data_IF_776977860270
#
_entry.id   IF_776977860270
#
_cell.length_a   1.000
_cell.length_b   1.000
_cell.length_c   1.000
_cell.angle_alpha   90.00
_cell.angle_beta   90.00
_cell.angle_gamma   90.00
#
_symmetry.space_group_name_H-M   'P 1'
#
loop_
_entity.id
_entity.type
_entity.pdbx_description
1 polymer ?
#
# COMPACT_ATOMS: atom_id res chain seq x y z
N UNK A 1 30.20 -13.26 2.05
CA UNK A 1 30.06 -12.53 2.86
C UNK A 1 28.80 -12.65 3.86
N UNK A 2 29.17 -13.98 5.03
CA UNK A 2 28.47 -14.37 5.80
C UNK A 2 27.06 -13.26 6.22
N UNK A 3 25.94 -13.47 6.12
CA UNK A 3 24.75 -12.55 6.66
C UNK A 3 24.57 -13.73 7.67
N UNK A 4 24.94 -14.34 8.51
CA UNK A 4 24.51 -15.01 9.47
C UNK A 4 24.83 -14.74 11.50
N UNK A 5 24.90 -13.74 11.57
CA UNK A 5 24.61 -12.78 13.05
C UNK A 5 23.80 -11.76 12.62
N UNK A 6 22.16 -12.34 12.59
CA UNK A 6 21.08 -11.73 12.31
C UNK A 6 20.71 -11.55 14.14
N UNK A 7 20.48 -10.74 14.82
CA UNK A 7 20.78 -11.11 16.46
C UNK A 7 19.47 -11.12 16.30
N UNK A 8 18.99 -11.99 17.37
CA UNK A 8 17.49 -12.54 17.21
C UNK A 8 16.56 -11.50 17.36
N UNK A 9 16.32 -10.17 17.92
CA UNK A 9 16.09 -9.24 17.93
C UNK A 9 15.60 -8.76 16.69
N UNK A 10 16.49 -8.36 15.62
CA UNK A 10 16.48 -8.33 14.59
C UNK A 10 15.19 -8.31 13.54
N UNK A 11 15.73 -10.17 13.64
CA UNK A 11 14.08 -10.58 13.16
C UNK A 11 12.75 -10.81 13.63
N UNK A 12 12.78 -10.72 15.18
CA UNK A 12 12.03 -10.61 15.98
C UNK A 12 11.18 -9.01 15.41
N UNK A 13 12.05 -8.26 15.68
CA UNK A 13 11.61 -6.97 14.76
C UNK A 13 10.74 -6.98 13.54
N UNK A 14 11.33 -7.73 12.43
CA UNK A 14 10.90 -7.74 10.79
C UNK A 14 9.83 -8.86 11.15
N UNK A 15 9.32 -9.91 11.99
CA UNK A 15 8.30 -10.78 11.90
C UNK A 15 7.43 -10.01 12.49
N UNK A 16 7.19 -9.31 13.40
CA UNK A 16 5.84 -8.38 14.15
C UNK A 16 5.69 -7.46 13.72
N UNK A 17 6.35 -6.39 12.41
CA UNK A 17 6.05 -5.50 11.65
C UNK A 17 4.68 -5.93 10.61
N UNK A 18 4.39 -7.15 9.89
CA UNK A 18 3.22 -7.38 9.42
C UNK A 18 2.20 -7.47 10.26
N UNK A 19 1.60 -7.95 11.43
CA UNK A 19 0.95 -7.65 12.28
C UNK A 19 0.35 -6.45 12.89
N UNK A 20 1.22 -5.49 12.61
CA UNK A 20 1.14 -4.23 12.97
C UNK A 20 0.13 -3.26 11.99
N UNK A 21 0.51 -3.64 10.51
CA UNK A 21 0.18 -2.75 9.53
C UNK A 21 -1.04 -3.06 9.19
N UNK A 22 -1.79 -2.19 8.44
CA UNK A 22 -3.13 -2.02 7.79
C UNK A 22 -2.72 -2.62 6.65
N UNK A 23 -3.44 -3.77 6.24
CA UNK A 23 -3.94 -3.79 4.87
C UNK A 23 -4.87 -3.25 3.81
N UNK A 24 -5.23 -1.83 3.30
CA UNK A 24 -6.78 -1.34 2.39
C UNK A 24 -6.84 -1.53 0.33
N UNK A 25 -7.33 -2.14 0.64
CA UNK A 25 -7.79 -2.42 -0.66
C UNK A 25 -9.15 -1.72 -1.82
N UNK A 26 -8.34 -0.91 -2.33
CA UNK A 26 -9.64 0.19 -3.28
C UNK A 26 -9.90 -0.18 -4.49
N UNK A 27 -10.87 -0.54 -4.71
CA UNK A 27 -11.75 -0.99 -6.08
C UNK A 27 -11.87 0.26 -7.11
N UNK A 28 -11.16 0.69 -7.83
CA UNK A 28 -11.31 1.80 -8.86
C UNK A 28 -11.78 1.58 -10.37
N UNK A 29 -13.00 2.41 -10.93
CA UNK A 29 -13.44 1.84 -12.38
C UNK A 29 -12.89 3.18 -13.11
N UNK A 30 -11.54 2.77 -13.12
CA UNK A 30 -10.72 4.24 -14.48
C UNK A 30 -10.35 3.35 -15.64
N UNK A 31 -11.41 4.22 -16.45
CA UNK A 31 -11.29 4.33 -18.06
C UNK A 31 -9.81 4.28 -18.96
N UNK A 32 -8.45 4.83 -18.10
CA UNK A 32 -7.22 5.74 -19.00
C UNK A 32 -6.13 5.33 -18.03
N UNK A 33 -5.32 5.01 -18.77
CA UNK A 33 -4.39 4.52 -18.11
C UNK A 33 -3.30 5.83 -17.54
N UNK A 34 -3.70 6.63 -18.13
CA UNK A 34 -2.95 8.20 -16.92
C UNK A 34 -3.66 8.09 -16.03
N UNK A 35 -5.14 8.28 -15.48
CA UNK A 35 -6.04 8.07 -14.89
C UNK A 35 -5.29 7.07 -13.44
N UNK A 36 -5.16 5.32 -14.04
CA UNK A 36 -4.15 4.81 -13.11
C UNK A 36 -2.89 5.20 -12.44
N UNK A 37 -2.07 5.88 -13.67
CA UNK A 37 -1.10 6.42 -12.74
C UNK A 37 -1.10 7.79 -11.72
N UNK A 38 -2.12 8.42 -11.83
CA UNK A 38 -2.80 9.27 -11.06
C UNK A 38 -2.82 8.17 -9.63
N UNK A 39 -4.07 7.85 -10.00
CA UNK A 39 -4.42 6.85 -8.68
C UNK A 39 -3.39 6.37 -7.91
N UNK A 40 -2.71 5.67 -8.52
CA UNK A 40 -1.51 5.31 -7.87
C UNK A 40 -0.69 6.15 -7.64
N UNK A 41 0.09 7.41 -7.87
CA UNK A 41 0.32 8.23 -7.34
C UNK A 41 -0.03 9.12 -5.93
N UNK A 42 -1.12 9.00 -6.27
CA UNK A 42 -2.19 9.35 -5.00
C UNK A 42 -2.11 8.66 -3.61
N UNK A 43 -1.87 7.69 -4.21
CA UNK A 43 -1.73 6.23 -3.24
C UNK A 43 -0.63 6.21 -2.62
N UNK A 44 0.17 6.05 -3.12
CA UNK A 44 1.95 6.00 -2.67
C UNK A 44 2.22 7.01 -1.97
N UNK A 45 1.62 8.37 -1.96
CA UNK A 45 1.96 9.88 -0.99
C UNK A 45 0.47 9.78 -0.07
N UNK A 46 -0.20 8.86 0.17
CA UNK A 46 -0.81 8.89 1.17
C UNK A 46 0.01 8.31 2.77
N UNK A 47 -0.93 9.57 3.78
CA UNK A 47 0.16 9.12 4.94
C UNK A 47 0.19 7.26 5.21
N UNK A 48 1.27 6.99 5.98
CA UNK A 48 0.93 5.69 6.33
C UNK A 48 1.49 4.84 5.62
N UNK A 49 0.82 4.76 4.39
CA UNK A 49 1.17 3.99 3.33
C UNK A 49 2.93 3.74 3.25
N UNK A 50 3.31 2.33 3.00
CA UNK A 50 4.32 1.78 3.14
C UNK A 50 4.79 1.11 1.67
N UNK A 51 3.38 1.02 0.77
CA UNK A 51 3.68 -0.22 0.20
C UNK A 51 2.45 -0.02 -0.91
N UNK A 52 2.21 0.10 -2.23
CA UNK A 52 1.17 0.52 -3.38
C UNK A 52 1.30 -0.60 -4.41
N UNK A 53 0.18 -1.72 -5.25
CA UNK A 53 0.01 -2.33 -5.83
C UNK A 53 -0.99 -2.19 -6.38
N UNK A 54 -0.79 -2.60 -7.90
CA UNK A 54 -2.33 -2.96 -8.85
C UNK A 54 -2.91 -4.14 -8.49
N UNK A 55 -3.65 -4.62 -8.32
CA UNK A 55 -4.04 -5.93 -7.93
C UNK A 55 -5.61 -6.40 -8.62
N UNK A 56 -5.71 -7.67 -9.00
CA UNK A 56 -7.07 -8.40 -10.02
C UNK A 56 -7.06 -8.08 -11.18
N UNK A 57 -7.43 -9.35 -11.81
CA UNK A 57 -7.52 -9.68 -13.29
C UNK A 57 -7.29 -8.26 -14.21
N UNK A 58 -8.34 -7.18 -14.01
CA UNK A 58 -8.53 -5.95 -14.54
C UNK A 58 -7.32 -4.86 -14.33
N UNK A 59 -6.19 -5.33 -13.27
CA UNK A 59 -5.97 -4.34 -12.77
C UNK A 59 -6.57 -3.13 -11.63
N UNK A 60 -8.45 -3.31 -11.34
CA UNK A 60 -8.23 -2.45 -10.88
C UNK A 60 -8.69 -2.05 -9.33
N UNK A 61 -7.54 -2.73 -8.79
CA UNK A 61 -7.68 -2.67 -7.18
C UNK A 61 -6.46 -2.08 -6.90
N UNK A 62 -6.72 -0.97 -6.35
CA UNK A 62 -5.39 -0.57 -5.29
C UNK A 62 -5.16 -1.00 -4.30
N UNK A 63 -3.43 -2.41 -4.10
CA UNK A 63 -3.85 -2.35 -2.42
C UNK A 63 -2.06 -1.59 -1.91
N UNK A 64 -2.94 -1.25 -0.90
CA UNK A 64 -2.05 0.09 0.03
C UNK A 64 -1.66 -1.12 1.26
N UNK A 65 -0.72 -1.03 1.97
CA UNK A 65 0.18 -1.76 3.02
C UNK A 65 0.57 -0.24 3.71
N UNK A 66 0.45 -0.05 5.28
CA UNK A 66 0.52 1.10 5.98
C UNK A 66 0.55 0.78 7.24
N UNK A 67 1.33 2.11 8.08
CA UNK A 67 0.47 2.08 9.31
C UNK A 67 0.03 3.39 9.94
N UNK A 68 -1.30 3.22 10.43
CA UNK A 68 -1.87 4.57 10.76
C UNK A 68 -2.61 5.13 9.32
N UNK A 69 -2.76 4.40 8.08
CA UNK A 69 -3.24 5.08 6.93
C UNK A 69 -4.83 5.13 6.71
N UNK A 70 -5.14 6.80 7.01
CA UNK A 70 -6.56 7.10 6.87
C UNK A 70 -7.16 6.59 5.40
N UNK A 71 -7.89 5.43 5.58
CA UNK A 71 -8.72 4.83 4.60
C UNK A 71 -10.15 5.68 3.85
N UNK A 72 -10.87 6.92 4.93
CA UNK A 72 -11.46 7.94 4.13
C UNK A 72 -10.76 8.76 3.26
N UNK A 73 -9.74 9.58 3.68
CA UNK A 73 -9.20 10.68 3.51
C UNK A 73 -8.34 9.91 1.64
N UNK A 74 -8.17 8.74 2.05
CA UNK A 74 -7.10 8.06 0.39
C UNK A 74 -8.22 7.85 -0.41
N UNK A 75 -9.56 7.53 -0.01
CA UNK A 75 -10.84 6.76 -0.74
C UNK A 75 -11.41 8.83 -1.30
N UNK A 76 -10.81 9.90 -0.77
CA UNK A 76 -11.72 11.23 -1.05
C UNK A 76 -10.68 11.65 -2.14
N UNK A 77 -9.39 11.76 -2.17
CA UNK A 77 -8.28 11.62 -2.80
C UNK A 77 -8.52 10.78 -4.02
N UNK A 78 -8.82 9.55 -3.94
CA UNK A 78 -9.27 9.10 -5.33
C UNK A 78 -10.43 9.16 -5.92
N UNK A 79 -11.14 9.59 -5.17
CA UNK A 79 -13.11 9.93 -5.92
C UNK A 79 -12.88 10.60 -7.28
N UNK A 80 -12.37 11.65 -7.25
CA UNK A 80 -11.71 12.17 -8.83
C UNK A 80 -11.44 11.52 -10.10
N UNK A 81 -10.90 10.66 -10.00
CA UNK A 81 -10.68 9.65 -11.41
C UNK A 81 -11.38 8.30 -11.64
#
# INVERSE_FOLDING_TARGET
MCVHSQNALFLLHLQLLPLLLQKIVITLKLKCDKCRSKAMKIAAVADGVISVAWEGDEKNKVVMTGDGTDAAIVTWNLHVY
#
